data_IF_511082903956
#
_entry.id   IF_511082903956
#
_cell.length_a   1.000
_cell.length_b   1.000
_cell.length_c   1.000
_cell.angle_alpha   90.00
_cell.angle_beta   90.00
_cell.angle_gamma   90.00
#
_symmetry.space_group_name_H-M   'P 1'
#
loop_
_entity.id
_entity.type
_entity.pdbx_description
1 polymer ?
#
# COMPACT_ATOMS: atom_id res chain seq x y z
N UNK A 1 18.63 -4.71 -9.48
CA UNK A 1 18.62 -3.70 -10.68
C UNK A 1 16.70 -4.47 -10.82
N UNK A 2 15.61 -3.86 -11.16
CA UNK A 2 14.73 -4.39 -11.87
C UNK A 2 14.60 -4.28 -13.12
N UNK A 3 14.27 -4.84 -13.83
CA UNK A 3 13.98 -5.08 -15.26
C UNK A 3 12.52 -4.12 -15.56
N UNK A 4 12.95 -3.78 -16.87
CA UNK A 4 11.33 -3.19 -17.14
C UNK A 4 10.42 -4.28 -17.54
N UNK A 5 9.26 -3.98 -17.17
CA UNK A 5 8.17 -4.48 -17.49
C UNK A 5 7.48 -4.39 -18.80
N UNK A 6 7.08 -5.48 -19.30
CA UNK A 6 6.73 -5.61 -20.57
C UNK A 6 5.77 -4.56 -21.09
N UNK A 7 6.05 -3.75 -22.52
CA UNK A 7 5.58 -3.06 -22.90
C UNK A 7 3.85 -2.35 -22.74
N UNK A 8 3.86 -1.82 -22.04
CA UNK A 8 2.47 -1.64 -21.16
C UNK A 8 1.66 -1.73 -19.75
N UNK A 9 3.14 -2.51 -18.72
CA UNK A 9 2.78 -2.49 -17.72
C UNK A 9 3.59 -1.64 -16.71
N UNK A 10 3.01 -0.62 -15.97
CA UNK A 10 3.22 0.06 -15.39
C UNK A 10 3.87 -0.04 -14.00
N UNK A 11 4.94 0.41 -13.05
CA UNK A 11 5.02 -0.44 -11.84
C UNK A 11 4.64 1.23 -10.61
N UNK A 12 4.18 0.83 -9.65
CA UNK A 12 3.17 1.83 -9.19
C UNK A 12 3.95 1.23 -7.83
N UNK A 13 4.38 2.81 -6.93
CA UNK A 13 5.30 2.74 -5.72
C UNK A 13 4.51 3.35 -4.72
N UNK A 14 3.78 2.61 -3.96
CA UNK A 14 2.72 3.13 -3.07
C UNK A 14 3.24 3.46 -1.73
N UNK A 15 2.56 4.45 -1.29
CA UNK A 15 3.05 5.06 0.25
C UNK A 15 2.05 4.70 0.73
N UNK A 16 2.74 4.52 2.63
CA UNK A 16 1.26 4.98 3.58
C UNK A 16 0.58 5.25 3.72
N UNK A 17 0.54 7.05 3.04
CA UNK A 17 -0.78 7.80 3.13
C UNK A 17 -1.30 7.23 1.86
N UNK A 18 -1.56 6.88 0.47
CA UNK A 18 -2.23 6.21 0.04
C UNK A 18 -3.06 5.43 0.20
N UNK A 19 -2.55 4.05 1.48
CA UNK A 19 -3.25 2.67 2.37
C UNK A 19 -3.54 3.81 3.15
N UNK A 20 -3.57 4.80 4.02
CA UNK A 20 -4.59 5.43 5.52
C UNK A 20 -5.62 6.56 4.54
N UNK A 21 -5.87 6.86 3.81
CA UNK A 21 -6.41 7.06 2.96
C UNK A 21 -7.52 6.46 1.82
N UNK A 22 -7.43 5.79 1.52
CA UNK A 22 -8.34 4.08 0.66
C UNK A 22 -7.19 2.94 1.52
N UNK A 23 -7.79 2.09 2.47
CA UNK A 23 -7.53 0.89 2.51
C UNK A 23 -7.53 -0.41 1.84
N UNK A 24 -8.15 0.09 0.26
CA UNK A 24 -8.20 -0.55 -0.87
C UNK A 24 -7.51 -0.41 -1.97
N UNK A 25 -7.03 0.55 -1.59
CA UNK A 25 -6.41 1.00 -3.13
C UNK A 25 -5.02 -0.09 -3.27
N UNK A 26 -4.81 -0.93 -2.62
CA UNK A 26 -3.84 -2.49 -3.20
C UNK A 26 -4.35 -2.62 -4.60
N UNK A 27 -5.77 -2.69 -4.86
CA UNK A 27 -6.84 -3.90 -5.19
C UNK A 27 -7.00 -3.08 -6.87
N UNK A 28 -6.61 -2.05 -6.83
CA UNK A 28 -7.10 -1.09 -8.27
C UNK A 28 -6.07 -0.72 -8.89
N UNK A 29 -5.16 -1.50 -9.28
CA UNK A 29 -4.13 -1.62 -10.21
C UNK A 29 -4.08 -2.41 -10.99
N UNK A 30 -4.95 -3.90 -11.09
CA UNK A 30 -5.15 -4.34 -11.83
C UNK A 30 -4.38 -5.00 -12.65
N UNK A 31 -3.85 -5.07 -13.63
CA UNK A 31 -2.74 -5.90 -14.49
C UNK A 31 -1.05 -5.32 -13.78
N UNK A 32 -1.20 -4.14 -13.62
CA UNK A 32 0.10 -3.02 -13.01
C UNK A 32 0.52 -3.64 -11.83
N UNK A 33 2.08 -3.31 -12.06
CA UNK A 33 2.60 -4.19 -10.63
C UNK A 33 2.81 -3.06 -9.56
N UNK A 34 2.43 -3.65 -8.01
CA UNK A 34 2.12 -2.79 -7.29
C UNK A 34 3.65 -2.89 -6.29
N UNK A 35 4.42 -2.05 -6.01
CA UNK A 35 5.34 -2.06 -4.82
C UNK A 35 4.82 -1.63 -3.53
N UNK A 36 5.13 -2.09 -2.38
CA UNK A 36 5.44 -1.73 -0.95
C UNK A 36 6.12 -1.52 -0.87
N UNK A 37 6.74 -0.64 -0.46
CA UNK A 37 8.70 -0.22 0.07
C UNK A 37 8.26 -0.64 1.76
N UNK A 38 8.95 -1.32 2.58
CA UNK A 38 9.07 -2.01 3.38
C UNK A 38 8.51 -0.87 4.60
N UNK A 39 9.60 0.04 4.49
CA UNK A 39 8.82 1.05 5.41
C UNK A 39 7.64 1.52 5.85
N UNK A 40 6.34 1.38 4.37
CA UNK A 40 5.53 1.54 4.20
C UNK A 40 4.52 0.52 5.52
N UNK A 41 5.10 -0.52 5.71
CA UNK A 41 4.83 -1.95 6.44
C UNK A 41 5.02 -1.23 7.61
N UNK A 42 6.01 -0.95 8.18
CA UNK A 42 6.87 -0.31 9.36
C UNK A 42 5.71 0.87 9.63
N UNK A 43 5.53 1.63 8.88
CA UNK A 43 4.70 2.52 9.21
C UNK A 43 2.87 2.86 9.47
N UNK A 44 2.82 1.65 9.01
CA UNK A 44 1.26 0.93 9.28
C UNK A 44 0.97 0.55 9.89
N UNK A 45 2.33 -0.44 10.36
CA UNK A 45 2.59 -0.95 12.00
C UNK A 45 2.21 -0.22 13.22
N UNK A 46 3.18 0.69 13.52
CA UNK A 46 3.22 1.55 14.13
C UNK A 46 1.72 2.64 14.18
N UNK A 47 0.68 3.14 13.36
CA UNK A 47 -0.49 3.41 13.10
C UNK A 47 -1.51 2.65 13.51
N UNK A 48 -1.62 1.51 13.54
CA UNK A 48 -2.36 0.67 13.53
C UNK A 48 -3.02 0.40 14.70
N UNK A 49 -2.36 1.22 15.91
CA UNK A 49 -2.81 1.33 17.62
C UNK A 49 -3.63 2.67 17.68
N UNK A 50 -4.08 3.37 16.88
CA UNK A 50 -4.60 4.84 17.05
C UNK A 50 -5.66 4.06 16.90
N UNK A 51 -6.65 4.83 17.94
CA UNK A 51 -8.22 4.48 18.21
C UNK A 51 -8.88 5.43 17.08
N UNK A 52 -8.32 5.98 16.02
CA UNK A 52 -9.37 6.95 14.89
C UNK A 52 -9.29 5.99 13.86
N UNK A 53 -9.66 6.88 12.71
CA UNK A 53 -9.80 6.46 11.82
C UNK A 53 -8.77 6.04 10.67
N UNK A 54 -7.67 6.83 11.05
CA UNK A 54 -6.06 6.67 10.86
C UNK A 54 -5.58 4.73 10.89
N UNK A 55 -6.03 4.68 12.21
CA UNK A 55 -6.04 3.26 13.35
C UNK A 55 -6.69 2.53 12.39
N UNK A 56 -8.04 2.54 11.99
CA UNK A 56 -8.90 1.80 11.45
C UNK A 56 -8.56 1.18 9.95
N UNK A 57 -7.73 2.47 9.23
CA UNK A 57 -7.50 1.79 8.12
C UNK A 57 -6.37 1.67 8.11
N UNK A 58 -5.22 1.39 8.40
CA UNK A 58 -4.02 0.68 8.86
C UNK A 58 -4.19 -0.59 9.09
N UNK A 59 -5.55 -1.10 10.09
CA UNK A 59 -5.27 -2.49 10.34
C UNK A 59 -5.96 -2.59 9.24
N UNK A 60 -6.92 -2.09 8.40
CA UNK A 60 -7.75 -2.57 7.72
C UNK A 60 -6.71 -2.98 5.91
N UNK A 61 -5.64 -2.01 5.76
CA UNK A 61 -4.83 -2.19 4.65
C UNK A 61 -3.87 -3.39 5.06
N UNK A 62 -3.29 -2.85 6.61
CA UNK A 62 -2.40 -4.50 6.79
C UNK A 62 -3.41 -6.12 6.20
N UNK A 63 -4.45 -6.03 7.02
CA UNK A 63 -5.32 -7.18 6.82
C UNK A 63 -5.32 -7.60 5.07
N UNK A 64 -5.18 -6.88 4.25
CA UNK A 64 -5.06 -6.88 2.58
C UNK A 64 -3.65 -7.12 1.72
N UNK A 65 -2.82 -7.22 2.90
CA UNK A 65 -1.46 -7.33 2.64
C UNK A 65 -1.05 -9.30 2.64
#
# INVERSE_FOLDING_TARGET
MVAPGPAGRKTYVLDTCVLLADPTALLRFDEHHVVLPLVVIEELDRKKTRMDEVGANARRAIRLL
#
